data_IF_090207701578
#
_entry.id   IF_090207701578
#
_cell.length_a   1.000
_cell.length_b   1.000
_cell.length_c   1.000
_cell.angle_alpha   90.00
_cell.angle_beta   90.00
_cell.angle_gamma   90.00
#
_symmetry.space_group_name_H-M   'P 1'
#
loop_
_entity.id
_entity.type
_entity.pdbx_description
1 polymer ?
#
# COMPACT_ATOMS: atom_id res chain seq x y z
N UNK A 1 -56.07 39.66 46.07
CA UNK A 1 -56.66 39.08 46.89
C UNK A 1 -56.48 37.81 47.13
N UNK A 2 -56.84 37.72 48.41
CA UNK A 2 -56.38 36.43 48.99
C UNK A 2 -57.44 35.53 49.07
N UNK A 3 -57.02 33.91 49.02
CA UNK A 3 -57.74 32.98 49.91
C UNK A 3 -56.57 32.27 50.41
N UNK A 4 -56.56 31.97 51.95
CA UNK A 4 -56.09 31.41 52.50
C UNK A 4 -56.91 30.44 52.93
N UNK A 5 -56.87 28.86 52.84
CA UNK A 5 -57.29 28.17 53.64
C UNK A 5 -56.47 26.96 54.75
N UNK A 6 -56.78 27.04 55.54
CA UNK A 6 -55.56 26.44 57.04
C UNK A 6 -56.63 25.35 57.69
N UNK A 7 -56.03 24.32 57.36
CA UNK A 7 -56.81 23.18 58.54
C UNK A 7 -55.68 21.58 58.38
N UNK A 8 -54.75 21.60 59.11
CA UNK A 8 -54.30 20.08 59.65
C UNK A 8 -53.59 19.20 58.30
N UNK A 9 -53.03 17.87 58.95
CA UNK A 9 -51.92 17.84 59.22
C UNK A 9 -51.14 17.06 58.24
N UNK A 10 -50.89 17.25 56.68
CA UNK A 10 -49.59 16.51 56.59
C UNK A 10 -49.45 17.17 55.34
N UNK A 11 -47.96 16.79 54.66
CA UNK A 11 -47.17 17.66 53.83
C UNK A 11 -47.91 18.42 52.89
N UNK A 12 -47.52 19.73 52.96
CA UNK A 12 -47.89 20.97 52.22
C UNK A 12 -46.76 21.27 50.87
N UNK A 13 -46.53 20.81 50.56
CA UNK A 13 -45.92 21.20 48.99
C UNK A 13 -46.75 22.53 48.65
N UNK A 14 -46.02 23.88 48.97
CA UNK A 14 -47.25 25.03 47.54
C UNK A 14 -46.09 24.82 46.69
N UNK A 15 -46.70 24.62 45.31
CA UNK A 15 -46.43 24.99 43.95
C UNK A 15 -47.04 26.55 43.94
N UNK A 16 -46.13 27.54 43.17
CA UNK A 16 -45.89 28.70 42.59
C UNK A 16 -45.59 28.60 40.91
N UNK A 17 -46.71 28.30 40.03
CA UNK A 17 -45.91 28.38 38.92
C UNK A 17 -45.08 29.17 38.27
N UNK A 18 -43.92 28.47 37.31
CA UNK A 18 -42.60 28.88 36.72
C UNK A 18 -41.91 29.45 37.30
N UNK A 19 -40.99 28.38 37.59
CA UNK A 19 -39.40 28.50 36.64
C UNK A 19 -39.14 26.89 36.78
N UNK A 20 -37.74 26.78 36.02
CA UNK A 20 -37.24 25.16 36.17
C UNK A 20 -36.12 25.44 37.49
N UNK A 21 -36.45 25.41 38.74
CA UNK A 21 -35.34 25.28 39.81
C UNK A 21 -36.11 25.04 40.87
N UNK A 22 -35.11 23.99 41.18
CA UNK A 22 -35.28 23.01 43.24
C UNK A 22 -34.66 23.88 43.43
N UNK A 23 -35.29 25.19 44.75
CA UNK A 23 -34.64 25.29 45.63
C UNK A 23 -34.60 24.85 47.32
N UNK A 24 -33.30 24.62 48.12
CA UNK A 24 -33.73 23.93 49.19
C UNK A 24 -33.75 24.84 49.97
N UNK A 25 -35.03 25.59 50.67
CA UNK A 25 -35.04 26.63 51.88
C UNK A 25 -35.27 26.19 53.31
N UNK A 26 -34.61 26.32 54.38
CA UNK A 26 -34.31 26.23 55.96
C UNK A 26 -34.83 27.55 56.62
N UNK A 27 -35.69 27.28 57.40
CA UNK A 27 -36.63 28.81 58.39
C UNK A 27 -35.82 28.71 59.62
N UNK A 28 -35.26 29.59 59.87
CA UNK A 28 -34.52 30.34 60.88
C UNK A 28 -35.67 31.48 61.25
N UNK A 29 -35.43 31.19 63.23
CA UNK A 29 -36.33 31.13 63.66
C UNK A 29 -36.28 32.76 64.58
N UNK A 30 -37.07 33.42 63.89
CA UNK A 30 -37.90 35.11 64.01
C UNK A 30 -37.22 35.55 62.84
N UNK A 31 -37.94 34.95 61.51
CA UNK A 31 -38.81 35.54 60.21
C UNK A 31 -37.74 35.62 59.49
N UNK A 32 -36.76 35.07 59.49
CA UNK A 32 -35.32 34.78 58.48
C UNK A 32 -36.01 33.21 57.53
N UNK A 33 -35.45 33.18 56.49
CA UNK A 33 -35.48 31.95 55.44
C UNK A 33 -33.68 32.32 55.27
N UNK A 34 -33.37 30.93 54.75
CA UNK A 34 -32.27 31.20 53.59
C UNK A 34 -32.19 30.69 52.83
N UNK A 35 -32.46 30.35 50.98
CA UNK A 35 -32.49 29.66 49.94
C UNK A 35 -31.18 29.46 49.44
N UNK A 36 -30.70 27.91 49.24
CA UNK A 36 -30.01 27.71 48.96
C UNK A 36 -30.22 27.34 47.08
N UNK A 37 -29.59 27.74 45.71
CA UNK A 37 -29.49 27.42 44.79
C UNK A 37 -29.01 26.32 44.44
N UNK A 38 -29.63 24.93 44.18
CA UNK A 38 -28.71 23.20 43.92
C UNK A 38 -28.75 23.44 42.71
N UNK A 39 -27.63 23.31 41.94
CA UNK A 39 -27.63 23.06 40.28
C UNK A 39 -27.86 21.53 39.79
N UNK A 40 -29.56 21.41 39.44
CA UNK A 40 -29.32 20.16 38.82
C UNK A 40 -28.64 19.61 38.09
N UNK A 41 -27.40 19.28 37.98
CA UNK A 41 -26.62 18.26 37.18
C UNK A 41 -27.35 17.20 36.61
N UNK A 42 -28.11 16.87 35.33
CA UNK A 42 -28.64 16.19 35.07
C UNK A 42 -27.74 14.59 34.73
N UNK A 43 -28.08 13.63 34.78
CA UNK A 43 -27.89 12.16 34.61
C UNK A 43 -27.79 11.62 33.24
N UNK A 44 -28.67 12.58 32.29
CA UNK A 44 -28.73 12.29 31.12
C UNK A 44 -27.72 12.90 30.23
N UNK A 45 -27.01 13.62 30.35
CA UNK A 45 -25.75 14.45 29.77
C UNK A 45 -24.60 13.33 29.47
N UNK A 46 -24.50 12.35 30.35
CA UNK A 46 -23.38 11.82 30.54
C UNK A 46 -23.30 10.14 29.45
N UNK A 47 -24.97 9.64 29.20
CA UNK A 47 -25.25 8.60 28.38
C UNK A 47 -24.95 8.77 26.59
N UNK A 48 -24.99 10.25 26.76
CA UNK A 48 -24.94 11.05 25.48
C UNK A 48 -23.56 11.36 24.78
N UNK A 49 -22.86 11.14 25.76
CA UNK A 49 -21.43 11.83 25.35
C UNK A 49 -20.48 10.29 24.83
N UNK A 50 -21.03 9.06 25.67
CA UNK A 50 -20.40 7.51 24.94
C UNK A 50 -20.45 7.52 23.70
N UNK A 51 -21.89 7.65 22.97
CA UNK A 51 -22.61 7.13 21.69
C UNK A 51 -22.40 7.73 20.14
N UNK A 52 -21.54 8.97 21.14
CA UNK A 52 -21.10 10.19 19.43
C UNK A 52 -19.65 10.02 19.48
N UNK A 53 -19.02 9.69 20.09
CA UNK A 53 -17.55 8.55 20.38
C UNK A 53 -17.00 8.26 19.14
N UNK A 54 -17.76 7.00 19.32
CA UNK A 54 -18.01 5.62 18.17
C UNK A 54 -17.84 6.19 16.57
N UNK A 55 -19.22 6.97 16.43
CA UNK A 55 -19.09 7.21 14.90
C UNK A 55 -17.84 8.04 14.57
N UNK A 56 -17.81 8.95 15.05
CA UNK A 56 -16.70 10.26 15.15
C UNK A 56 -15.47 9.45 14.43
N UNK A 57 -15.04 8.16 15.57
CA UNK A 57 -13.88 7.60 15.96
C UNK A 57 -13.71 6.43 14.25
N UNK A 58 -15.09 6.07 14.40
CA UNK A 58 -15.33 5.34 12.89
C UNK A 58 -15.11 5.74 11.75
N UNK A 59 -15.43 7.14 11.48
CA UNK A 59 -15.14 8.33 10.37
C UNK A 59 -13.37 8.56 10.23
N UNK A 60 -13.27 8.93 10.91
CA UNK A 60 -11.81 9.59 11.03
C UNK A 60 -10.59 8.10 10.85
N UNK A 61 -11.30 6.89 11.28
CA UNK A 61 -10.52 5.40 10.60
C UNK A 61 -10.85 4.92 9.40
N UNK A 62 -11.99 5.46 8.86
CA UNK A 62 -12.60 5.35 7.39
C UNK A 62 -11.85 6.30 6.62
N UNK A 63 -11.39 7.56 6.93
CA UNK A 63 -10.53 8.46 6.12
C UNK A 63 -9.40 7.74 6.28
N UNK A 64 -8.53 7.67 7.03
CA UNK A 64 -7.14 7.26 7.10
C UNK A 64 -6.71 5.96 6.82
N UNK A 65 -7.87 5.32 6.46
CA UNK A 65 -7.80 3.70 5.81
C UNK A 65 -8.21 4.18 3.99
N UNK A 66 -8.99 5.03 3.86
CA UNK A 66 -9.18 5.93 2.46
C UNK A 66 -7.88 6.12 1.97
N UNK A 67 -7.42 7.25 2.81
CA UNK A 67 -5.51 7.66 2.18
C UNK A 67 -4.48 6.83 2.49
N UNK A 68 -4.86 6.21 3.22
CA UNK A 68 -3.76 4.89 3.24
C UNK A 68 -3.73 3.59 2.00
N UNK A 69 -5.16 3.40 1.25
CA UNK A 69 -5.13 2.64 0.04
C UNK A 69 -4.83 3.60 -1.08
N UNK A 70 -5.43 5.35 -1.12
CA UNK A 70 -4.90 5.86 -1.99
C UNK A 70 -3.49 6.20 -2.01
N UNK A 71 -2.22 6.11 -1.49
CA UNK A 71 -1.06 6.21 -0.80
C UNK A 71 -0.50 4.54 -1.59
N UNK A 72 -0.63 3.59 -1.70
CA UNK A 72 -0.68 2.28 -1.53
C UNK A 72 -1.02 2.11 -2.80
N UNK A 73 -1.92 2.77 -3.71
CA UNK A 73 -2.03 2.36 -5.37
C UNK A 73 -1.63 3.18 -5.96
N UNK A 74 -0.97 4.22 -5.27
CA UNK A 74 0.24 5.75 -5.98
C UNK A 74 1.44 4.81 -5.73
N UNK A 75 1.72 3.90 -4.84
CA UNK A 75 3.51 3.33 -4.67
C UNK A 75 3.00 2.47 -5.79
N UNK A 76 2.01 1.72 -5.83
CA UNK A 76 1.49 0.32 -6.86
C UNK A 76 1.91 0.96 -8.57
N UNK A 77 1.33 2.05 -8.56
CA UNK A 77 1.71 2.64 -9.89
C UNK A 77 2.46 3.15 -10.03
N UNK A 78 3.54 3.32 -9.34
CA UNK A 78 4.58 3.86 -9.65
C UNK A 78 5.86 2.47 -9.68
N UNK A 79 5.39 1.73 -9.08
CA UNK A 79 6.02 0.11 -9.24
C UNK A 79 6.09 -0.94 -10.34
N UNK A 80 4.75 -0.45 -10.97
CA UNK A 80 4.09 -1.24 -11.92
C UNK A 80 5.14 -1.20 -13.37
N UNK A 81 6.17 -1.28 -13.07
CA UNK A 81 7.48 -1.68 -14.07
C UNK A 81 6.70 -3.22 -15.04
N UNK A 82 5.93 -3.88 -15.67
CA UNK A 82 5.99 -5.19 -16.20
C UNK A 82 7.54 -5.53 -16.88
N UNK A 83 8.11 -5.63 -16.17
CA UNK A 83 9.05 -6.39 -16.70
C UNK A 83 8.34 -7.92 -17.61
N UNK A 84 9.03 -7.96 -18.70
CA UNK A 84 8.29 -9.07 -19.40
C UNK A 84 9.33 -10.27 -18.75
N UNK A 85 8.94 -10.93 -17.76
CA UNK A 85 10.17 -12.26 -17.34
C UNK A 85 9.50 -13.45 -17.86
N UNK A 86 10.15 -14.10 -18.61
CA UNK A 86 10.07 -15.15 -19.36
C UNK A 86 10.96 -16.14 -18.61
N UNK A 87 10.49 -17.00 -17.81
CA UNK A 87 11.44 -18.60 -17.60
C UNK A 87 10.96 -19.57 -18.36
N UNK A 88 12.60 -19.95 -18.51
CA UNK A 88 12.96 -20.88 -19.70
C UNK A 88 13.99 -21.70 -18.63
N UNK A 89 13.29 -23.42 -18.99
CA UNK A 89 13.74 -24.28 -18.80
C UNK A 89 15.29 -25.48 -19.78
N UNK A 90 16.11 -25.08 -18.90
CA UNK A 90 17.19 -26.34 -19.80
C UNK A 90 17.69 -27.23 -18.85
N UNK A 91 18.42 -28.44 -19.03
CA UNK A 91 18.69 -29.57 -18.96
C UNK A 91 19.96 -29.51 -19.29
N UNK A 92 20.98 -29.43 -18.18
CA UNK A 92 22.37 -29.73 -17.63
C UNK A 92 22.98 -30.29 -18.67
N UNK A 93 24.17 -29.83 -19.38
CA UNK A 93 24.68 -30.92 -20.42
C UNK A 93 24.46 -30.16 -21.93
N UNK A 94 23.19 -29.99 -22.04
CA UNK A 94 22.47 -29.80 -23.24
C UNK A 94 22.68 -28.23 -23.57
N UNK A 95 22.11 -27.57 -25.25
CA UNK A 95 21.86 -26.17 -25.53
C UNK A 95 21.05 -25.75 -25.47
N UNK A 96 20.73 -24.84 -24.75
CA UNK A 96 19.40 -23.58 -24.23
C UNK A 96 19.74 -22.37 -25.17
N UNK A 97 18.21 -22.10 -25.81
CA UNK A 97 17.90 -21.09 -26.52
C UNK A 97 16.88 -20.26 -26.17
N UNK A 98 17.75 -18.78 -26.15
CA UNK A 98 16.46 -17.54 -25.73
C UNK A 98 16.65 -17.07 -27.04
N UNK A 99 15.16 -16.74 -27.45
CA UNK A 99 14.78 -15.62 -28.19
C UNK A 99 14.00 -14.41 -27.99
N UNK A 100 14.67 -13.79 -28.22
CA UNK A 100 13.88 -12.33 -28.22
C UNK A 100 12.76 -11.80 -28.56
N UNK A 101 11.77 -11.52 -28.31
CA UNK A 101 10.70 -10.85 -29.19
C UNK A 101 11.00 -9.19 -29.83
N UNK A 102 10.55 -9.58 -31.00
CA UNK A 102 10.93 -8.25 -31.70
C UNK A 102 12.54 -8.74 -32.96
N UNK A 103 12.16 -8.01 -34.24
CA UNK A 103 13.42 -8.96 -35.29
C UNK A 103 14.05 -7.83 -36.12
N UNK A 104 13.52 -6.15 -36.03
CA UNK A 104 13.70 -5.39 -36.76
C UNK A 104 14.85 -4.52 -36.37
N UNK A 105 15.65 -4.63 -35.27
CA UNK A 105 16.79 -3.53 -34.76
C UNK A 105 18.26 -4.59 -34.50
N UNK A 106 19.66 -4.20 -34.25
CA UNK A 106 20.80 -4.61 -33.40
C UNK A 106 20.32 -5.29 -32.15
N UNK A 107 20.67 -6.47 -31.66
CA UNK A 107 19.94 -6.68 -30.20
C UNK A 107 21.63 -6.78 -29.89
N UNK A 108 21.08 -6.45 -28.40
CA UNK A 108 22.26 -6.28 -27.43
C UNK A 108 21.50 -7.61 -25.72
N UNK A 109 22.63 -8.43 -26.03
CA UNK A 109 22.39 -9.89 -25.11
C UNK A 109 23.35 -9.44 -24.05
N UNK A 110 22.76 -9.58 -22.70
CA UNK A 110 23.65 -9.34 -21.48
C UNK A 110 23.00 -10.47 -20.89
N UNK A 111 23.92 -10.51 -19.49
CA UNK A 111 23.67 -11.50 -18.42
C UNK A 111 23.91 -11.14 -16.82
N UNK A 112 23.32 -11.50 -15.88
CA UNK A 112 23.45 -11.43 -15.04
C UNK A 112 24.88 -11.55 -14.37
N UNK A 113 25.44 -11.34 -13.69
CA UNK A 113 26.75 -11.71 -12.89
C UNK A 113 26.55 -11.59 -10.96
N UNK A 114 25.69 -10.73 -10.53
CA UNK A 114 25.35 -10.38 -9.42
C UNK A 114 24.75 -9.34 -8.83
N UNK A 115 23.24 -9.34 -8.65
CA UNK A 115 22.35 -8.71 -8.16
C UNK A 115 22.38 -7.64 -9.94
N UNK A 116 22.63 -6.65 -9.27
CA UNK A 116 22.36 -5.49 -10.16
C UNK A 116 23.58 -5.35 -11.39
N UNK A 117 24.51 -6.00 -10.89
CA UNK A 117 25.46 -5.92 -12.19
C UNK A 117 25.35 -7.03 -13.36
N UNK A 118 25.14 -6.42 -14.80
CA UNK A 118 25.21 -7.03 -15.98
C UNK A 118 26.43 -6.90 -16.59
N UNK A 119 26.70 -8.20 -17.12
CA UNK A 119 27.70 -8.29 -18.03
C UNK A 119 27.15 -8.26 -19.65
N UNK A 120 27.38 -7.57 -20.89
CA UNK A 120 27.61 -8.11 -21.92
C UNK A 120 27.66 -9.06 -22.33
N UNK A 121 27.39 -9.96 -22.79
CA UNK A 121 27.98 -11.03 -24.13
C UNK A 121 27.76 -10.48 -25.55
N UNK A 122 27.40 -10.09 -25.87
CA UNK A 122 27.59 -9.23 -27.27
C UNK A 122 26.36 -8.56 -28.12
N UNK A 123 26.52 -8.61 -29.65
CA UNK A 123 25.11 -7.95 -30.41
C UNK A 123 25.14 -8.51 -31.62
N UNK A 124 24.34 -8.98 -32.10
CA UNK A 124 23.55 -9.28 -33.56
C UNK A 124 23.32 -7.98 -34.39
N UNK A 125 23.89 -7.83 -35.29
CA UNK A 125 23.33 -6.86 -36.39
C UNK A 125 22.19 -7.58 -36.94
N UNK A 126 21.57 -6.70 -38.04
CA UNK A 126 20.67 -6.94 -38.54
C UNK A 126 21.07 -7.56 -39.83
N UNK A 127 22.39 -7.62 -40.59
CA UNK A 127 22.87 -8.31 -41.08
C UNK A 127 23.40 -10.11 -40.99
N UNK A 128 22.98 -10.28 -39.91
CA UNK A 128 23.20 -11.77 -39.46
C UNK A 128 24.59 -11.66 -38.72
N UNK A 129 25.50 -10.62 -39.28
CA UNK A 129 26.85 -10.64 -37.95
C UNK A 129 25.93 -10.39 -36.75
N UNK A 130 27.66 -10.76 -35.78
CA UNK A 130 27.66 -10.85 -34.34
C UNK A 130 28.80 -10.81 -34.00
N UNK A 131 28.83 -9.77 -32.89
CA UNK A 131 30.07 -9.78 -31.94
C UNK A 131 30.14 -9.43 -30.68
N UNK A 132 31.05 -10.27 -30.22
CA UNK A 132 31.67 -10.61 -28.66
C UNK A 132 31.82 -9.28 -27.92
N UNK A 133 31.99 -9.32 -26.71
CA UNK A 133 32.43 -8.03 -26.20
C UNK A 133 33.39 -8.40 -25.22
N UNK A 134 33.55 -9.98 -24.92
CA UNK A 134 34.50 -10.56 -24.63
C UNK A 134 35.17 -11.73 -25.04
N UNK A 135 36.41 -11.76 -25.16
CA UNK A 135 37.33 -13.00 -26.04
C UNK A 135 36.94 -14.35 -25.06
N UNK A 136 36.45 -15.57 -25.85
CA UNK A 136 36.06 -16.67 -25.10
C UNK A 136 34.25 -16.82 -25.16
N UNK A 137 33.50 -15.74 -25.11
CA UNK A 137 32.68 -15.52 -24.92
C UNK A 137 31.74 -16.47 -26.55
N UNK A 138 32.68 -16.30 -27.82
CA UNK A 138 32.20 -16.99 -28.59
C UNK A 138 32.16 -18.68 -28.52
N UNK A 139 32.90 -19.12 -27.32
CA UNK A 139 32.81 -20.63 -27.15
C UNK A 139 31.88 -21.21 -26.40
N UNK A 140 31.00 -20.35 -25.27
CA UNK A 140 29.62 -20.42 -24.57
C UNK A 140 28.75 -20.01 -24.78
N UNK A 141 28.50 -19.09 -25.82
CA UNK A 141 27.62 -18.65 -25.97
C UNK A 141 27.60 -18.42 -27.59
N UNK A 142 26.33 -18.60 -28.59
CA UNK A 142 26.12 -18.31 -30.07
C UNK A 142 25.03 -17.34 -29.96
N UNK A 143 25.48 -16.27 -30.75
CA UNK A 143 24.25 -15.05 -30.89
C UNK A 143 23.69 -15.34 -32.61
N UNK A 144 22.42 -15.72 -32.57
CA UNK A 144 22.38 -15.76 -34.07
C UNK A 144 21.08 -14.96 -34.54
N UNK A 145 20.79 -13.78 -34.40
CA UNK A 145 19.87 -12.76 -35.24
C UNK A 145 19.18 -12.27 -33.89
N UNK A 146 18.23 -12.92 -33.63
CA UNK A 146 17.50 -12.62 -32.36
C UNK A 146 17.64 -13.36 -31.50
N UNK A 147 18.25 -14.85 -31.65
CA UNK A 147 18.89 -15.69 -30.58
C UNK A 147 19.94 -15.92 -29.88
N UNK A 148 19.96 -16.13 -28.54
CA UNK A 148 20.84 -16.49 -27.79
C UNK A 148 20.80 -18.25 -27.35
N UNK A 149 22.22 -18.65 -27.96
CA UNK A 149 22.22 -20.17 -27.72
C UNK A 149 23.14 -20.02 -26.66
N UNK A 150 22.80 -20.67 -25.23
CA UNK A 150 23.95 -21.18 -23.88
C UNK A 150 24.26 -22.41 -24.54
N UNK A 151 25.74 -22.75 -25.04
CA UNK A 151 26.46 -24.25 -25.18
C UNK A 151 26.73 -24.93 -24.09
N UNK A 152 26.28 -26.10 -23.81
CA UNK A 152 26.74 -27.09 -22.53
C UNK A 152 26.12 -26.57 -21.39
N UNK A 153 25.04 -26.34 -21.08
CA UNK A 153 24.55 -25.40 -19.69
C UNK A 153 24.73 -25.93 -18.58
N UNK A 154 25.35 -25.60 -17.77
CA UNK A 154 25.81 -25.65 -16.17
C UNK A 154 24.97 -25.46 -15.57
N UNK A 155 24.45 -25.29 -14.01
CA UNK A 155 24.04 -24.86 -12.93
C UNK A 155 24.67 -22.95 -12.50
N UNK A 156 26.06 -23.21 -13.12
CA UNK A 156 26.20 -21.57 -13.02
C UNK A 156 25.59 -21.06 -14.22
N UNK A 157 25.17 -21.48 -14.98
CA UNK A 157 24.99 -20.14 -16.22
C UNK A 157 23.04 -20.13 -15.66
N UNK A 158 22.47 -20.65 -14.33
CA UNK A 158 20.91 -20.90 -14.23
C UNK A 158 20.74 -19.29 -13.98
N UNK A 159 20.54 -18.24 -14.33
CA UNK A 159 20.60 -16.79 -14.14
C UNK A 159 19.65 -15.86 -14.82
N UNK A 160 20.05 -14.77 -14.74
CA UNK A 160 18.74 -13.91 -15.62
C UNK A 160 19.64 -13.21 -16.95
N UNK A 161 19.19 -13.48 -17.63
CA UNK A 161 19.63 -13.10 -18.94
C UNK A 161 18.49 -12.02 -19.40
N UNK A 162 19.43 -10.72 -20.41
CA UNK A 162 18.45 -10.02 -20.79
C UNK A 162 18.92 -9.67 -21.87
N UNK A 163 17.86 -9.12 -23.11
CA UNK A 163 17.56 -8.80 -24.06
C UNK A 163 17.43 -7.02 -24.40
N UNK A 164 18.15 -6.73 -25.19
CA UNK A 164 17.96 -4.96 -25.50
C UNK A 164 18.31 -4.88 -26.66
N UNK A 165 17.40 -3.26 -26.98
CA UNK A 165 17.29 -2.73 -28.16
C UNK A 165 18.18 -1.34 -27.95
N UNK A 166 19.12 -0.36 -28.51
CA UNK A 166 19.69 0.53 -28.52
C UNK A 166 18.67 1.84 -29.11
N UNK A 167 17.89 2.53 -28.07
CA UNK A 167 17.20 3.57 -28.54
C UNK A 167 17.53 4.66 -28.01
N UNK A 168 17.55 5.91 -28.52
CA UNK A 168 18.17 7.41 -28.05
C UNK A 168 19.20 7.33 -27.54
N UNK A 169 20.06 6.13 -27.64
CA UNK A 169 21.77 6.54 -26.92
C UNK A 169 21.40 5.32 -25.62
N UNK A 170 20.67 4.95 -25.27
CA UNK A 170 19.96 4.05 -24.24
C UNK A 170 20.40 2.64 -24.85
N UNK A 171 20.51 1.78 -23.56
CA UNK A 171 19.99 0.59 -24.07
C UNK A 171 18.85 0.06 -23.06
N UNK A 172 17.18 -0.12 -24.08
CA UNK A 172 16.30 -0.38 -23.17
C UNK A 172 16.29 -1.95 -23.26
N UNK A 173 15.63 -2.74 -21.84
CA UNK A 173 15.62 -3.86 -21.60
C UNK A 173 14.60 -4.31 -22.45
N UNK A 174 14.29 -5.59 -23.25
CA UNK A 174 12.50 -5.74 -24.02
C UNK A 174 12.28 -6.85 -23.08
N UNK A 175 13.24 -7.71 -22.72
CA UNK A 175 12.39 -9.04 -22.29
C UNK A 175 13.78 -9.92 -21.61
N UNK A 176 13.53 -10.04 -20.40
CA UNK A 176 14.61 -10.82 -19.08
C UNK A 176 14.05 -12.10 -19.46
N UNK A 177 14.66 -13.25 -19.35
CA UNK A 177 14.88 -14.66 -19.16
C UNK A 177 15.22 -14.78 -17.83
N UNK A 178 14.49 -15.87 -17.10
CA UNK A 178 15.06 -16.30 -16.12
C UNK A 178 15.53 -18.05 -16.38
N UNK A 179 16.77 -18.21 -16.28
CA UNK A 179 17.12 -19.69 -17.13
C UNK A 179 17.91 -20.37 -16.04
N UNK A 180 16.10 -21.57 -15.59
CA UNK A 180 16.43 -22.57 -14.60
C UNK A 180 16.92 -24.21 -15.13
N UNK A 181 17.52 -24.78 -14.92
CA UNK A 181 17.89 -26.11 -14.88
C UNK A 181 16.42 -26.86 -14.62
N UNK A 182 16.28 -27.57 -15.40
CA UNK A 182 15.08 -28.69 -15.53
C UNK A 182 16.02 -30.04 -15.21
N UNK A 183 15.49 -30.46 -14.36
CA UNK A 183 16.20 -32.02 -13.51
C UNK A 183 15.43 -32.60 -14.21
#
# INVERSE_FOLDING_TARGET
MFFFSFSHPLSRTFSSASLHTRALCFALGRGGALCLEVPSTSVSDSIRAELLSDDSVLLWMLKLIMVLLWMILLVFLLCAEAENMTEVRGELGTNVTLTCSNQTSDRYWYMEIHSQFRAGIGRSFSSADSTYYSPGFETKFSILGNKLVIKNLTAEDCRLYFCGIKRGGSTQFVETFHLISGN
#
